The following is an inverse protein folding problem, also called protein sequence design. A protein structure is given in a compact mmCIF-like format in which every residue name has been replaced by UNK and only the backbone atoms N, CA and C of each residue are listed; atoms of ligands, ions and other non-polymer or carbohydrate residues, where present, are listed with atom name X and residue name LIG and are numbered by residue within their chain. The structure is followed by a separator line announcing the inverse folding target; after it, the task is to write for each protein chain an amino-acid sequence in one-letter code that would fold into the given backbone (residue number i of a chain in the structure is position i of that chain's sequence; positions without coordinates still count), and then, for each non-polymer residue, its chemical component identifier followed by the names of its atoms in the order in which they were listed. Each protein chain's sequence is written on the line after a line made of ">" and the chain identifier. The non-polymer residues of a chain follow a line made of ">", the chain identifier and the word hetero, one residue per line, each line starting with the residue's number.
data_IF_144666965046
#
_entry.id   IF_144666965046
#
_cell.length_a   1.000
_cell.length_b   1.000
_cell.length_c   1.000
_cell.angle_alpha   90.00
_cell.angle_beta   90.00
_cell.angle_gamma   90.00
#
_symmetry.space_group_name_H-M   'P 1'
#
loop_
_entity.id
_entity.type
_entity.pdbx_description
1 polymer ?
#
# COMPACT_ATOMS: atom_id res chain seq x y z
N UNK A 1 1.41 7.17 27.16
CA UNK A 1 0.93 6.61 25.63
C UNK A 1 1.37 5.37 25.63
N UNK A 2 0.32 4.46 25.62
CA UNK A 2 1.21 2.87 25.08
C UNK A 2 1.81 2.92 23.64
N UNK A 3 2.80 2.31 24.03
CA UNK A 3 3.23 1.76 22.90
C UNK A 3 2.96 0.24 22.58
N UNK A 4 3.16 -0.14 21.58
CA UNK A 4 2.88 -1.96 21.12
C UNK A 4 1.91 -2.35 21.55
N UNK A 5 0.48 -1.21 21.64
CA UNK A 5 -1.38 -1.86 22.01
C UNK A 5 -1.70 -1.67 20.34
N UNK A 6 -2.43 -2.53 19.90
CA UNK A 6 -2.87 -2.82 18.47
C UNK A 6 -4.34 -3.11 18.77
N UNK A 7 -4.90 -2.45 17.77
CA UNK A 7 -6.65 -2.36 17.63
C UNK A 7 -6.90 -3.16 16.35
N UNK A 8 -7.26 -4.14 16.27
CA UNK A 8 -7.92 -5.20 14.69
C UNK A 8 -9.40 -5.14 14.93
N UNK A 9 -10.40 -4.42 15.90
CA UNK A 9 -11.72 -4.42 16.33
C UNK A 9 -12.55 -3.92 15.37
N UNK A 10 -13.80 -4.26 15.46
CA UNK A 10 -14.41 -3.35 14.30
C UNK A 10 -14.36 -2.91 13.30
N UNK A 11 -14.22 -1.89 12.46
CA UNK A 11 -14.09 -1.35 11.33
C UNK A 11 -12.81 -1.26 11.19
N UNK A 12 -11.64 -1.52 12.08
CA UNK A 12 -10.41 -1.81 12.10
C UNK A 12 -10.64 -3.34 11.96
N UNK A 13 -10.92 -4.03 11.47
CA UNK A 13 -10.85 -5.58 11.42
C UNK A 13 -10.39 -5.84 10.33
N UNK A 14 -8.91 -5.88 9.72
CA UNK A 14 -8.93 -6.31 9.01
C UNK A 14 -8.73 -7.10 8.03
N UNK A 15 -8.30 -8.86 9.22
CA UNK A 15 -8.74 -9.90 8.66
C UNK A 15 -10.23 -10.34 8.42
N UNK A 16 -11.02 -9.61 9.04
CA UNK A 16 -12.73 -10.12 8.36
C UNK A 16 -12.57 -9.33 7.34
N UNK A 17 -12.66 -8.04 7.13
CA UNK A 17 -12.39 -7.24 5.72
C UNK A 17 -11.65 -7.90 4.86
N UNK A 18 -10.51 -8.56 4.87
CA UNK A 18 -9.78 -9.96 4.06
C UNK A 18 -10.79 -10.97 3.73
N UNK A 19 -11.30 -11.76 4.71
CA UNK A 19 -11.85 -12.22 4.58
C UNK A 19 -13.82 -12.63 3.83
N UNK A 20 -14.17 -11.41 4.30
CA UNK A 20 -15.39 -10.86 2.91
C UNK A 20 -14.93 -10.59 1.58
N UNK A 21 -13.96 -10.44 1.22
CA UNK A 21 -13.44 -9.86 -0.53
C UNK A 21 -13.02 -11.46 -0.92
N UNK A 22 -12.59 -12.49 0.00
CA UNK A 22 -12.44 -13.73 0.24
C UNK A 22 -14.24 -14.47 -0.47
N UNK A 23 -14.61 -14.23 0.23
CA UNK A 23 -16.22 -14.78 -0.25
C UNK A 23 -16.80 -14.38 -0.88
N UNK A 24 -16.41 -12.97 -1.42
CA UNK A 24 -17.49 -12.13 -2.93
C UNK A 24 -16.46 -13.07 -4.26
N UNK A 25 -15.34 -14.07 -3.53
CA UNK A 25 -14.52 -14.48 -5.42
C UNK A 25 -13.36 -13.18 -5.79
N UNK A 26 -13.36 -12.42 -4.84
CA UNK A 26 -12.63 -11.49 -5.37
C UNK A 26 -11.15 -11.25 -4.97
N UNK A 27 -9.84 -10.95 -5.56
CA UNK A 27 -9.10 -10.73 -5.00
C UNK A 27 -8.69 -9.40 -4.68
N UNK A 28 -7.76 -8.95 -3.63
CA UNK A 28 -6.89 -8.09 -3.08
C UNK A 28 -5.61 -7.56 -3.17
N UNK A 29 -5.29 -6.10 -3.29
CA UNK A 29 -3.81 -5.72 -3.14
C UNK A 29 -3.74 -5.21 -1.94
N UNK A 30 -2.81 -5.62 -1.44
CA UNK A 30 -3.02 -5.13 0.50
C UNK A 30 -1.13 -4.23 0.07
N UNK A 31 -1.81 -2.88 0.39
CA UNK A 31 -0.94 -1.67 0.60
C UNK A 31 -1.00 -1.05 1.71
N UNK A 32 -0.01 -2.24 2.28
CA UNK A 32 0.41 -2.08 3.93
C UNK A 32 1.03 -0.78 4.59
N UNK A 33 1.67 0.09 3.90
CA UNK A 33 2.21 1.21 4.17
C UNK A 33 3.76 0.87 4.98
N UNK A 34 3.80 1.70 5.84
CA UNK A 34 3.41 2.37 7.40
C UNK A 34 3.08 3.40 6.71
N UNK A 35 3.41 3.83 5.74
CA UNK A 35 3.11 5.55 5.58
C UNK A 35 2.14 5.09 4.01
N UNK A 36 1.51 5.60 4.11
CA UNK A 36 -0.03 5.42 3.27
C UNK A 36 -0.48 6.72 2.38
N UNK A 37 0.10 7.80 3.03
CA UNK A 37 -0.52 8.98 2.37
C UNK A 37 -2.18 9.12 2.57
N UNK A 38 -3.11 9.19 1.58
CA UNK A 38 -4.58 8.60 1.04
C UNK A 38 -5.27 9.54 2.44
N UNK A 39 -4.60 10.54 2.19
CA UNK A 39 -5.10 12.51 2.52
C UNK A 39 -5.56 11.43 4.36
N UNK A 40 -5.10 10.87 5.07
CA UNK A 40 -4.99 10.27 6.37
C UNK A 40 -4.56 11.25 7.22
N UNK A 41 -4.66 11.34 8.70
CA UNK A 41 -4.05 11.74 9.84
C UNK A 41 -2.83 11.06 9.69
N UNK A 42 -1.91 12.33 9.60
CA UNK A 42 0.08 11.91 10.06
C UNK A 42 0.44 10.60 8.64
N UNK A 43 -0.49 11.20 7.38
CA UNK A 43 -0.14 10.31 6.75
C UNK A 43 -0.15 8.38 6.87
N UNK A 44 -1.00 8.22 8.16
CA UNK A 44 -1.08 6.84 8.43
C UNK A 44 -0.15 6.37 9.75
N UNK A 45 1.20 7.68 9.86
CA UNK A 45 1.66 7.38 11.16
C UNK A 45 1.63 7.30 12.57
N UNK A 46 1.45 6.69 13.66
CA UNK A 46 1.59 7.11 14.98
C UNK A 46 1.85 8.28 15.58
N UNK A 47 1.03 9.29 15.66
CA UNK A 47 2.07 10.37 16.48
C UNK A 47 3.06 10.19 17.50
N UNK A 48 2.91 8.90 18.01
CA UNK A 48 4.10 8.75 19.43
C UNK A 48 5.23 8.72 18.53
N UNK A 49 5.49 8.20 16.96
CA UNK A 49 6.65 7.96 16.69
C UNK A 49 7.46 9.45 16.54
N UNK A 50 6.93 10.30 16.14
CA UNK A 50 7.59 11.65 16.37
C UNK A 50 8.32 11.83 17.70
N UNK A 51 8.06 11.47 18.53
CA UNK A 51 8.57 11.36 19.60
C UNK A 51 9.77 10.62 20.34
N UNK A 52 10.04 10.02 19.70
CA UNK A 52 10.97 9.07 19.70
C UNK A 52 12.46 9.60 19.43
N UNK A 53 13.24 9.77 20.54
CA UNK A 53 14.81 10.20 20.39
C UNK A 53 15.47 9.69 19.40
N UNK A 54 15.98 10.96 17.90
CA UNK A 54 16.91 10.52 17.18
C UNK A 54 15.99 10.31 15.75
N UNK A 55 14.72 10.18 15.93
CA UNK A 55 13.58 9.83 14.92
C UNK A 55 13.73 10.63 13.81
N UNK A 56 13.63 10.07 11.84
CA UNK A 56 13.25 11.13 10.90
C UNK A 56 12.99 10.12 10.05
N UNK A 57 11.75 10.58 9.67
CA UNK A 57 10.53 10.19 8.85
C UNK A 57 11.61 9.55 7.60
N UNK A 58 10.74 8.10 6.68
CA UNK A 58 11.43 8.48 5.74
C UNK A 58 12.65 8.19 5.28
N UNK A 59 13.77 8.23 5.91
CA UNK A 59 15.23 8.44 5.87
C UNK A 59 15.89 7.31 6.15
N UNK A 60 17.02 6.79 5.67
CA UNK A 60 17.87 5.84 6.47
C UNK A 60 18.79 6.27 7.67
N UNK A 61 17.74 6.09 8.72
CA UNK A 61 18.44 6.13 10.08
C UNK A 61 17.65 4.80 11.50
N UNK A 62 18.13 4.75 12.10
CA UNK A 62 18.13 3.54 12.80
C UNK A 62 16.96 2.86 13.34
N UNK A 63 15.92 4.11 13.98
CA UNK A 63 15.06 4.39 15.02
C UNK A 63 13.47 3.93 13.66
N UNK A 64 13.81 4.60 12.70
CA UNK A 64 12.35 4.68 11.87
C UNK A 64 12.13 3.10 10.87
N UNK A 65 13.44 2.98 10.17
CA UNK A 65 13.21 1.27 9.61
C UNK A 65 12.78 0.14 10.90
N UNK A 66 13.38 0.22 12.34
CA UNK A 66 13.10 -0.62 13.17
C UNK A 66 11.41 -0.60 13.40
N UNK A 67 10.77 0.61 13.92
CA UNK A 67 9.58 0.78 14.32
C UNK A 67 8.53 0.30 12.85
N UNK A 68 8.80 0.47 11.53
CA UNK A 68 8.41 -0.14 10.43
C UNK A 68 8.43 -1.43 10.23
N UNK A 69 9.83 -2.04 10.66
CA UNK A 69 9.76 -3.36 10.44
C UNK A 69 8.74 -3.91 11.85
N UNK A 70 8.50 -3.44 12.75
CA UNK A 70 7.64 -4.10 13.75
C UNK A 70 6.24 -4.14 13.41
N UNK A 71 6.30 -3.38 12.67
CA UNK A 71 4.54 -2.90 12.14
C UNK A 71 4.20 -4.05 10.92
N UNK A 72 5.40 -3.86 10.27
CA UNK A 72 4.47 -4.76 8.76
C UNK A 72 4.82 -6.37 9.66
N UNK A 73 5.82 -6.72 10.17
CA UNK A 73 6.14 -8.38 10.29
C UNK A 73 5.06 -8.22 10.88
N UNK A 74 4.20 -7.73 12.05
CA UNK A 74 3.22 -7.95 12.86
C UNK A 74 1.95 -8.16 11.94
N UNK A 75 2.12 -7.41 10.68
CA UNK A 75 0.34 -7.17 9.53
C UNK A 75 1.01 -8.44 8.66
N UNK A 76 2.26 -9.03 8.25
CA UNK A 76 2.41 -9.96 7.72
C UNK A 76 2.28 -11.26 8.20
N UNK A 77 2.74 -11.40 9.62
CA UNK A 77 2.41 -12.71 10.30
C UNK A 77 0.28 -13.22 10.40
N UNK A 78 0.21 -11.79 11.05
CA UNK A 78 -1.40 -11.97 11.10
C UNK A 78 -2.20 -12.45 9.86
N UNK A 79 -1.45 -11.90 8.57
CA UNK A 79 -1.94 -12.23 7.55
C UNK A 79 -1.40 -13.81 7.01
N UNK A 80 -0.25 -14.39 6.96
CA UNK A 80 -0.09 -16.00 6.86
C UNK A 80 -0.87 -16.71 8.07
N UNK A 81 -1.07 -16.14 8.91
CA UNK A 81 -1.24 -17.36 10.34
C UNK A 81 -2.80 -17.34 9.97
N UNK A 82 -3.80 -16.21 9.49
CA UNK A 82 -4.98 -16.45 8.77
C UNK A 82 -5.27 -17.30 7.45
N UNK A 83 -4.13 -17.09 6.29
CA UNK A 83 -4.09 -17.93 5.41
C UNK A 83 -4.27 -17.18 4.27
N UNK A 84 -4.38 -16.15 4.12
CA UNK A 84 -4.79 -14.80 3.56
C UNK A 84 -4.16 -14.83 1.98
N UNK A 85 -2.44 -14.85 2.16
CA UNK A 85 -1.90 -14.56 0.87
C UNK A 85 -2.32 -15.97 -0.19
N UNK A 86 -2.19 -15.68 -1.62
CA UNK A 86 -2.79 -16.34 -2.25
C UNK A 86 -1.90 -17.64 -2.83
N UNK A 87 -0.28 -17.43 -2.14
CA UNK A 87 0.38 -18.32 -2.08
C UNK A 87 -0.28 -19.48 -1.03
N UNK A 88 -1.57 -19.65 -0.01
CA UNK A 88 -1.88 -19.98 0.75
C UNK A 88 -3.57 -20.13 0.60
N UNK A 89 -3.47 -20.44 -0.63
CA UNK A 89 -5.47 -19.97 -1.07
C UNK A 89 -6.11 -18.64 -0.38
N UNK A 90 -5.15 -17.51 0.15
CA UNK A 90 -6.00 -16.50 0.12
C UNK A 90 -6.05 -15.80 -1.14
N UNK A 91 -6.97 -14.16 -0.70
CA UNK A 91 -7.71 -13.67 -1.83
C UNK A 91 -5.53 -12.30 -2.48
N UNK A 92 -5.10 -12.08 -1.36
CA UNK A 92 -4.29 -11.29 -1.67
C UNK A 92 -2.92 -11.93 -2.50
N UNK A 93 -3.21 -10.97 -3.62
CA UNK A 93 -2.44 -11.26 -4.74
C UNK A 93 -1.07 -10.56 -4.82
N UNK A 94 -1.03 -9.58 -4.21
CA UNK A 94 0.31 -8.41 -4.76
C UNK A 94 0.13 -7.70 -2.85
N UNK A 95 1.44 -7.45 -2.56
CA UNK A 95 1.90 -6.55 -1.45
C UNK A 95 2.36 -5.39 -1.74
N UNK A 96 2.22 -4.13 -1.44
CA UNK A 96 2.85 -2.65 -1.32
C UNK A 96 3.87 -2.76 -0.28
N UNK A 97 5.13 -2.88 -0.44
CA UNK A 97 6.31 -2.23 0.53
C UNK A 97 7.46 -1.64 -0.13
N UNK A 98 8.24 -0.71 0.32
CA UNK A 98 9.60 -0.17 0.22
C UNK A 98 10.53 -0.23 0.41
N UNK A 99 11.21 -1.60 1.08
CA UNK A 99 12.65 -1.36 1.47
C UNK A 99 12.89 -3.13 1.37
N UNK A 100 14.24 -3.64 1.51
CA UNK A 100 14.28 -4.88 1.60
C UNK A 100 13.94 -5.87 2.51
N UNK A 101 13.74 -5.80 4.10
CA UNK A 101 12.42 -6.73 4.70
C UNK A 101 11.65 -7.50 3.89
N UNK A 102 10.75 -6.86 2.45
CA UNK A 102 9.72 -7.32 2.05
C UNK A 102 9.80 -8.33 1.35
N UNK A 103 11.30 -8.63 0.96
CA UNK A 103 11.62 -10.09 0.55
C UNK A 103 11.73 -11.33 1.73
N UNK A 104 12.51 -10.86 2.44
CA UNK A 104 12.72 -11.11 3.70
C UNK A 104 11.67 -12.23 3.94
N UNK A 105 10.70 -11.22 4.54
CA UNK A 105 9.36 -11.89 4.81
C UNK A 105 8.26 -12.93 4.40
N UNK A 106 9.10 -13.27 2.84
CA UNK A 106 8.82 -14.50 1.88
C UNK A 106 6.98 -14.60 2.04
N UNK A 107 6.28 -13.96 1.28
CA UNK A 107 4.93 -13.76 1.63
C UNK A 107 4.54 -14.92 0.03
N UNK A 108 4.99 -15.20 -0.63
CA UNK A 108 4.96 -16.04 -1.38
C UNK A 108 4.13 -15.56 -2.78
N UNK A 109 3.81 -13.61 -2.70
CA UNK A 109 3.40 -13.29 -3.66
C UNK A 109 3.95 -11.79 -3.97
N UNK A 110 4.27 -11.55 -5.27
CA UNK A 110 4.77 -10.30 -5.45
C UNK A 110 4.83 -9.14 -4.64
N UNK A 111 5.86 -8.36 -4.67
CA UNK A 111 5.79 -6.99 -4.16
C UNK A 111 5.49 -5.61 -5.43
N UNK A 112 5.08 -4.33 -5.05
CA UNK A 112 4.59 -3.29 -6.00
C UNK A 112 5.49 -1.97 -5.02
N UNK A 113 5.67 -1.59 -6.08
CA UNK A 113 6.34 0.14 -5.16
C UNK A 113 5.81 1.35 -6.28
N UNK A 114 4.93 2.37 -5.58
CA UNK A 114 3.99 2.85 -6.48
C UNK A 114 4.79 4.27 -6.82
N UNK A 115 5.07 4.74 -7.93
CA UNK A 115 5.65 6.08 -8.22
C UNK A 115 6.93 6.47 -7.75
N UNK A 116 7.86 4.87 -7.85
CA UNK A 116 9.32 4.37 -7.57
C UNK A 116 9.71 3.69 -8.92
N UNK A 117 10.66 4.79 -9.78
CA UNK A 117 11.18 4.44 -11.10
C UNK A 117 12.69 3.53 -11.19
N UNK A 118 13.20 3.94 -9.95
CA UNK A 118 14.16 2.72 -9.39
C UNK A 118 13.95 1.63 -8.52
N UNK A 119 12.64 1.18 -8.20
CA UNK A 119 12.61 0.16 -7.05
C UNK A 119 13.35 -1.10 -7.53
N UNK A 120 14.14 -1.79 -6.61
CA UNK A 120 14.82 -2.84 -7.13
C UNK A 120 13.72 -4.06 -7.45
N UNK A 121 14.94 -4.82 -8.22
CA UNK A 121 13.93 -6.74 -8.70
C UNK A 121 13.78 -7.11 -7.06
N UNK A 122 12.94 -7.97 -6.84
CA UNK A 122 11.87 -8.10 -7.68
C UNK A 122 10.73 -7.32 -7.71
N UNK A 123 10.66 -6.36 -7.22
CA UNK A 123 9.71 -5.41 -6.72
C UNK A 123 9.41 -4.48 -8.29
N UNK A 124 7.89 -4.69 -8.61
CA UNK A 124 7.09 -4.04 -9.61
C UNK A 124 7.25 -2.59 -9.47
N UNK A 125 7.53 -1.65 -10.21
CA UNK A 125 7.29 -0.33 -9.63
C UNK A 125 5.47 -0.02 -10.61
N UNK A 126 5.45 0.74 -9.66
CA UNK A 126 3.45 1.07 -10.62
C UNK A 126 3.18 2.22 -10.75
N UNK A 127 2.14 2.98 -11.27
CA UNK A 127 1.90 4.66 -11.62
C UNK A 127 0.74 4.38 -11.00
N UNK A 128 1.13 6.07 -10.62
CA UNK A 128 -0.49 6.84 -9.95
C UNK A 128 -0.60 7.96 -10.81
N UNK A 129 -1.80 8.10 -10.75
CA UNK A 129 -2.41 9.50 -11.63
C UNK A 129 -3.13 9.39 -12.45
N UNK A 130 -3.99 10.80 -12.75
CA UNK A 130 -5.01 10.74 -13.75
C UNK A 130 -5.13 9.80 -15.38
N UNK A 131 -3.53 9.90 -15.53
CA UNK A 131 -2.70 9.32 -16.68
C UNK A 131 -1.49 8.49 -16.39
N UNK A 132 -1.61 6.96 -16.78
CA UNK A 132 -0.51 6.13 -16.73
C UNK A 132 -0.17 5.45 -18.69
N UNK A 133 -0.41 6.24 -19.34
CA UNK A 133 -0.24 5.74 -21.00
C UNK A 133 1.11 6.04 -21.02
N UNK A 134 1.46 7.21 -20.53
CA UNK A 134 3.09 8.01 -20.79
C UNK A 134 4.21 7.15 -20.53
N UNK A 135 4.03 5.76 -20.31
CA UNK A 135 5.10 4.50 -20.37
C UNK A 135 6.09 4.69 -18.59
N UNK A 136 5.37 4.81 -17.34
CA UNK A 136 5.88 5.38 -16.00
C UNK A 136 6.30 3.81 -15.57
N UNK A 137 7.73 3.16 -15.38
CA UNK A 137 8.75 2.96 -15.89
C UNK A 137 8.55 1.59 -16.62
N UNK A 138 8.70 1.75 -18.35
CA UNK A 138 8.75 0.53 -18.71
C UNK A 138 10.23 -0.55 -18.51
N UNK A 139 10.29 -2.08 -17.85
CA UNK A 139 11.17 -2.31 -17.37
C UNK A 139 10.80 -3.83 -18.57
N UNK A 140 11.83 -4.23 -19.10
CA UNK A 140 11.55 -5.71 -19.79
C UNK A 140 11.32 -7.02 -18.65
N UNK A 141 10.24 -7.38 -19.19
CA UNK A 141 9.83 -8.81 -18.55
C UNK A 141 8.60 -7.88 -16.85
N UNK A 142 8.62 -6.67 -16.69
CA UNK A 142 7.80 -6.52 -15.43
C UNK A 142 6.54 -6.33 -16.24
N UNK A 143 5.24 -6.16 -15.29
CA UNK A 143 4.00 -6.00 -16.06
C UNK A 143 4.06 -4.47 -16.06
N UNK A 144 3.48 -3.87 -16.39
CA UNK A 144 2.56 -2.07 -16.26
C UNK A 144 1.47 -2.42 -15.15
N UNK A 145 1.57 -1.85 -14.96
CA UNK A 145 0.45 -1.47 -13.58
C UNK A 145 0.43 0.19 -13.13
N UNK A 146 -1.02 0.07 -12.78
CA UNK A 146 -1.35 1.65 -12.70
C UNK A 146 -2.44 1.20 -11.69
N UNK A 147 -1.85 1.46 -9.89
CA UNK A 147 -2.16 1.83 -8.90
C UNK A 147 -3.24 2.80 -8.17
N UNK A 148 -3.09 3.53 -8.91
CA UNK A 148 -4.31 4.83 -8.38
C UNK A 148 -4.19 5.36 -9.98
N UNK A 149 -5.65 5.02 -9.97
CA UNK A 149 -5.92 5.49 -10.77
C UNK A 149 -7.26 6.96 -10.55
N UNK A 150 -7.04 7.81 -10.21
CA UNK A 150 -7.69 8.75 -9.86
C UNK A 150 -9.21 9.67 -10.09
N UNK A 151 -9.92 8.86 -9.65
CA UNK A 151 -11.41 9.60 -9.92
C UNK A 151 -11.85 10.26 -9.61
N UNK A 152 -11.18 11.25 -9.45
CA UNK A 152 -11.52 12.84 -9.19
C UNK A 152 -10.38 13.59 -8.07
N UNK A 153 -10.81 13.98 -6.85
CA UNK A 153 -9.97 14.76 -6.05
C UNK A 153 -10.88 15.19 -4.80
N UNK A 154 -9.69 14.77 -3.83
CA UNK A 154 -10.31 14.87 -1.78
C UNK A 154 -10.95 16.12 -1.98
N UNK A 155 -11.61 16.34 -1.28
CA UNK A 155 -12.23 18.16 -0.68
C UNK A 155 -11.29 18.55 0.57
N UNK A 156 -10.68 19.73 0.51
CA UNK A 156 -10.26 20.46 1.15
C UNK A 156 -11.68 21.39 1.93
N UNK A 157 -11.30 21.86 3.69
CA UNK A 157 -12.27 22.80 3.82
C UNK A 157 -12.16 23.86 3.27
N UNK A 158 -13.49 24.31 3.25
CA UNK A 158 -13.52 25.61 2.56
C UNK A 158 -13.61 25.10 0.59
N UNK A 159 -12.83 24.32 0.34
CA UNK A 159 -13.08 23.83 -1.35
C UNK A 159 -13.91 23.68 -2.20
N UNK A 160 -13.93 23.89 -3.31
CA UNK A 160 -14.42 23.32 -4.62
C UNK A 160 -14.81 21.98 -4.24
N UNK A 161 -15.54 21.30 -4.35
CA UNK A 161 -15.75 19.89 -4.92
C UNK A 161 -14.95 19.47 -6.11
N UNK A 162 -13.93 18.66 -6.54
CA UNK A 162 -13.52 18.02 -8.04
C UNK A 162 -14.65 17.12 -8.13
N UNK A 163 -14.88 16.99 -9.30
CA UNK A 163 -15.47 16.66 -10.40
C UNK A 163 -14.70 16.08 -11.29
N UNK A 164 -14.01 14.43 -11.95
CA UNK A 164 -14.02 14.08 -13.18
C UNK A 164 -15.04 13.30 -14.34
N UNK A 165 -15.30 13.82 -15.40
CA UNK A 165 -16.17 13.01 -16.29
C UNK A 165 -15.62 11.50 -16.38
N UNK A 166 -16.85 10.52 -16.32
CA UNK A 166 -16.83 9.76 -16.41
C UNK A 166 -16.16 9.30 -17.64
N UNK A 167 -16.47 9.94 -18.88
CA UNK A 167 -15.66 9.95 -20.37
C UNK A 167 -14.40 9.68 -20.53
N UNK A 168 -13.93 10.90 -19.45
CA UNK A 168 -12.35 10.87 -19.05
C UNK A 168 -11.77 9.50 -18.67
N UNK A 169 -12.27 9.65 -17.47
CA UNK A 169 -11.73 8.17 -16.60
C UNK A 169 -11.85 7.01 -17.91
N UNK A 170 -12.97 6.70 -18.72
CA UNK A 170 -12.55 5.49 -19.42
C UNK A 170 -11.62 5.50 -20.56
N UNK A 171 -12.00 7.23 -20.98
CA UNK A 171 -10.63 7.20 -21.87
C UNK A 171 -9.19 6.91 -21.42
N UNK A 172 -8.96 7.29 -20.58
CA UNK A 172 -7.55 6.79 -19.93
C UNK A 172 -7.41 5.31 -19.19
N UNK A 173 -8.39 4.70 -19.20
CA UNK A 173 -8.80 3.12 -19.17
C UNK A 173 -8.33 2.19 -20.65
N UNK A 174 -8.88 2.75 -21.47
CA UNK A 174 -8.64 2.55 -23.06
C UNK A 174 -7.11 2.69 -23.33
N UNK A 175 -6.63 3.61 -23.23
CA UNK A 175 -4.92 4.42 -23.42
C UNK A 175 -3.78 3.10 -22.86
N UNK A 176 -4.17 2.26 -22.26
CA UNK A 176 -3.47 1.15 -21.34
C UNK A 176 -2.85 0.15 -22.12
#
# INVERSE_FOLDING_TARGET
>A
MNLNVYHFSGRNDLMKFINYVKKAGLYLILRMGPYVCGEWNYGGFPVWLHNLPGIEFRTDNEVFPDEMANFTTLIVNMVKDNHLFASQGGPIILAQWCANLAQSLNIGVPWVMCQQDDAPAPMIPTCNGYYCDGGYPQRNNVPKMWTENWTGWFKGWGSKVSHRPAEDLAFTIWQL
#
